data_IF_264430400247
#
_entry.id   IF_264430400247
#
_cell.length_a   1.000
_cell.length_b   1.000
_cell.length_c   1.000
_cell.angle_alpha   90.00
_cell.angle_beta   90.00
_cell.angle_gamma   90.00
#
_symmetry.space_group_name_H-M   'P 1'
#
loop_
_entity.id
_entity.type
_entity.pdbx_description
1 polymer ?
#
# COMPACT_ATOMS: atom_id res chain seq x y z
N UNK A 1 4.57 -16.73 10.07
CA UNK A 1 5.46 -15.89 9.15
C UNK A 1 6.59 -15.49 10.07
N UNK A 2 7.78 -15.38 9.00
CA UNK A 2 8.69 -14.83 9.70
C UNK A 2 8.86 -12.88 9.56
N UNK A 3 9.89 -12.92 10.65
CA UNK A 3 9.79 -11.72 11.35
C UNK A 3 9.65 -10.45 10.40
N UNK A 4 11.04 -11.04 9.65
CA UNK A 4 10.98 -10.25 8.49
C UNK A 4 9.46 -9.77 7.23
N UNK A 5 8.78 -10.30 7.27
CA UNK A 5 7.38 -10.52 6.60
C UNK A 5 6.53 -9.73 7.07
N UNK A 6 6.79 -9.60 8.80
CA UNK A 6 5.63 -8.70 9.61
C UNK A 6 5.87 -7.26 9.57
N UNK A 7 7.68 -7.14 9.18
CA UNK A 7 8.11 -5.96 9.09
C UNK A 7 7.77 -5.38 8.13
N UNK A 8 7.88 -6.04 6.96
CA UNK A 8 7.42 -5.79 5.07
C UNK A 8 6.16 -5.06 5.55
N UNK A 9 5.01 -5.99 6.07
CA UNK A 9 4.05 -5.46 5.80
C UNK A 9 3.31 -4.62 6.64
N UNK A 10 4.41 -3.78 8.35
CA UNK A 10 4.07 -2.61 8.68
C UNK A 10 4.68 -1.97 7.20
N UNK A 11 5.87 -2.00 6.85
CA UNK A 11 6.19 -0.46 5.71
C UNK A 11 5.70 -0.78 5.01
N UNK A 12 4.32 -1.91 4.53
CA UNK A 12 3.47 -1.29 3.33
C UNK A 12 2.54 -0.71 3.89
N UNK A 13 1.81 -0.84 4.74
CA UNK A 13 0.75 -0.33 5.48
C UNK A 13 0.92 1.05 5.79
N UNK A 14 2.37 1.60 6.05
CA UNK A 14 2.56 2.93 6.53
C UNK A 14 2.95 3.60 4.90
N UNK A 15 3.21 3.06 4.13
CA UNK A 15 3.18 3.83 2.79
C UNK A 15 1.89 3.91 1.93
N UNK A 16 0.72 3.12 2.53
CA UNK A 16 -0.18 3.38 1.80
C UNK A 16 -1.55 4.42 2.85
N UNK A 17 -1.00 4.34 4.13
CA UNK A 17 -1.08 5.16 4.94
C UNK A 17 -0.49 6.97 4.34
N UNK A 18 0.63 6.64 3.92
CA UNK A 18 0.97 8.44 3.03
C UNK A 18 0.34 8.58 2.04
N UNK A 19 0.30 8.15 1.18
CA UNK A 19 -0.39 7.89 -0.35
C UNK A 19 -2.00 8.01 0.34
N UNK A 20 -2.95 7.54 0.87
CA UNK A 20 -4.12 8.11 1.47
C UNK A 20 -4.67 8.97 1.58
N UNK A 21 -3.10 9.70 2.49
CA UNK A 21 -3.20 11.29 3.14
C UNK A 21 -2.60 12.46 1.88
N UNK A 22 -2.16 11.95 0.98
CA UNK A 22 -1.49 12.53 -0.26
C UNK A 22 -2.95 12.88 -1.40
N UNK A 23 -3.61 11.56 -1.35
CA UNK A 23 -4.81 11.75 -2.17
C UNK A 23 -6.22 12.33 -1.13
N UNK A 24 -5.92 12.40 -0.21
CA UNK A 24 -6.98 13.15 0.61
C UNK A 24 -6.68 14.40 0.61
N UNK A 25 -5.93 15.06 0.43
CA UNK A 25 -5.19 16.06 0.79
C UNK A 25 -5.46 17.02 -1.10
N UNK A 26 -5.05 16.30 -2.31
CA UNK A 26 -5.56 16.35 -3.52
C UNK A 26 -7.12 16.76 -3.75
N UNK A 27 -8.06 15.74 -2.96
CA UNK A 27 -9.29 15.41 -3.06
C UNK A 27 -9.65 17.33 -2.13
N UNK A 28 -9.30 17.16 -0.96
CA UNK A 28 -9.61 18.76 -0.62
C UNK A 28 -9.15 19.47 -0.95
N UNK A 29 -8.40 20.06 -1.75
CA UNK A 29 -8.06 21.17 -2.90
C UNK A 29 -8.28 21.14 -4.05
N UNK A 30 -9.13 20.26 -4.50
CA UNK A 30 -10.51 20.37 -5.74
C UNK A 30 -9.10 19.76 -7.05
N UNK A 31 -8.20 19.72 -6.78
CA UNK A 31 -7.00 18.90 -7.59
C UNK A 31 -7.13 18.11 -7.70
N UNK A 32 -7.89 17.59 -8.88
CA UNK A 32 -7.97 16.04 -9.22
C UNK A 32 -6.99 16.04 -10.55
N UNK A 33 -5.48 16.58 -10.26
CA UNK A 33 -4.78 16.42 -10.91
C UNK A 33 -3.75 15.01 -11.28
N UNK A 34 -2.73 15.03 -12.09
CA UNK A 34 -1.38 13.61 -11.91
C UNK A 34 -1.05 12.98 -10.84
N UNK A 35 -1.18 13.73 -10.06
CA UNK A 35 -0.79 13.48 -9.01
C UNK A 35 -1.71 12.40 -7.94
N UNK A 36 -3.14 12.46 -8.40
CA UNK A 36 -4.12 12.18 -7.22
C UNK A 36 -4.44 10.63 -7.90
N UNK A 37 -4.16 10.55 -9.11
CA UNK A 37 -3.68 9.01 -9.77
C UNK A 37 -2.55 8.54 -9.60
N UNK A 38 -1.17 8.89 -9.16
CA UNK A 38 -0.24 8.50 -8.81
C UNK A 38 -0.45 7.68 -7.33
N UNK A 39 -1.22 8.76 -6.32
CA UNK A 39 -2.03 8.14 -5.32
C UNK A 39 -2.33 7.10 -5.18
N UNK A 40 -3.51 7.15 -6.02
CA UNK A 40 -4.54 6.19 -6.45
C UNK A 40 -3.86 4.57 -7.04
N UNK A 41 -2.93 5.01 -7.68
CA UNK A 41 -2.02 3.38 -8.58
C UNK A 41 -1.04 2.82 -7.72
N UNK A 42 -0.37 3.65 -6.69
CA UNK A 42 0.36 3.56 -5.65
C UNK A 42 -0.46 2.64 -4.49
N UNK A 43 -1.46 3.19 -3.94
CA UNK A 43 -2.49 2.51 -3.18
C UNK A 43 -2.66 0.88 -3.54
N UNK A 44 -3.09 0.52 -5.16
CA UNK A 44 -3.41 -0.29 -5.86
C UNK A 44 -2.19 -1.39 -5.35
N UNK A 45 -1.08 -0.29 -6.25
CA UNK A 45 0.17 -1.60 -6.18
C UNK A 45 0.76 -1.95 -5.52
N UNK A 46 0.79 -1.38 -4.18
CA UNK A 46 0.84 -1.65 -2.35
C UNK A 46 0.15 -2.64 -1.69
N UNK A 47 -1.13 -2.30 -2.16
CA UNK A 47 -2.49 -3.12 -1.93
C UNK A 47 -2.06 -4.67 -2.41
N UNK A 48 -1.82 -4.89 -3.60
CA UNK A 48 -1.64 -6.24 -4.65
C UNK A 48 -0.18 -6.60 -3.85
N UNK A 49 0.96 -5.74 -3.47
CA UNK A 49 2.09 -6.43 -2.86
C UNK A 49 1.81 -7.22 -1.59
N UNK A 50 1.23 -6.26 -0.62
CA UNK A 50 0.83 -6.60 0.52
C UNK A 50 -0.31 -8.02 0.63
N UNK A 51 -1.31 -8.30 -0.42
CA UNK A 51 -1.98 -9.17 -0.31
C UNK A 51 -1.03 -10.35 -1.52
N UNK A 52 -0.12 -10.43 -1.88
CA UNK A 52 0.78 -11.23 -2.72
C UNK A 52 1.41 -11.84 -0.98
N UNK A 53 2.06 -10.87 -0.41
CA UNK A 53 3.39 -11.25 0.43
C UNK A 53 2.31 -12.07 1.79
N UNK A 54 1.28 -12.08 1.96
CA UNK A 54 0.33 -12.55 3.10
C UNK A 54 0.12 -13.88 2.69
N UNK A 55 -0.54 -13.87 1.30
CA UNK A 55 -0.49 -15.15 0.75
C UNK A 55 0.87 -16.02 0.74
N UNK A 56 2.03 -15.88 0.37
CA UNK A 56 2.99 -16.62 0.18
C UNK A 56 3.62 -16.70 1.79
N UNK A 57 3.52 -15.82 3.05
CA UNK A 57 3.28 -16.03 4.58
C UNK A 57 2.32 -16.97 5.01
N UNK A 58 1.50 -17.50 3.81
CA UNK A 58 0.14 -18.45 4.93
C UNK A 58 0.43 -19.68 4.21
N UNK A 59 1.34 -19.77 3.07
CA UNK A 59 1.71 -20.89 2.24
C UNK A 59 2.55 -21.78 2.86
N UNK A 60 2.09 -23.10 3.51
CA UNK A 60 2.74 -23.71 4.78
C UNK A 60 4.29 -24.54 3.43
N UNK A 61 5.42 -23.46 3.53
CA UNK A 61 6.38 -24.73 3.05
C UNK A 61 6.53 -25.99 3.53
N UNK A 62 5.50 -26.84 2.00
CA UNK A 62 6.35 -27.99 2.12
C UNK A 62 7.42 -28.55 2.20
#
# INVERSE_FOLDING_TARGET
>A
MKISTIILLILDALIILGLVGVVINQIRQGDLSDRFWIGLAGIIAFGYCGQYLFKYSKTPRK
#
